data_IF_335053871302
#
_entry.id   IF_335053871302
#
_cell.length_a   1.000
_cell.length_b   1.000
_cell.length_c   1.000
_cell.angle_alpha   90.00
_cell.angle_beta   90.00
_cell.angle_gamma   90.00
#
_symmetry.space_group_name_H-M   'P 1'
#
loop_
_entity.id
_entity.type
_entity.pdbx_description
1 polymer ?
#
# COMPACT_ATOMS: atom_id res chain seq x y z
N UNK A 1 -17.99 2.59 21.22
CA UNK A 1 -18.86 1.87 20.53
C UNK A 1 -18.07 0.49 19.60
N UNK A 2 -19.14 -0.19 20.02
CA UNK A 2 -18.93 -1.87 19.54
C UNK A 2 -17.89 -1.60 18.16
N UNK A 3 -16.89 -2.59 18.37
CA UNK A 3 -15.96 -3.15 17.44
C UNK A 3 -16.89 -3.21 15.97
N UNK A 4 -16.70 -2.59 14.49
CA UNK A 4 -17.44 -2.97 13.79
C UNK A 4 -16.82 -4.07 12.89
N UNK A 5 -16.14 -4.70 13.35
CA UNK A 5 -15.25 -5.86 12.69
C UNK A 5 -15.59 -6.92 14.03
N UNK A 6 -16.55 -6.71 15.23
CA UNK A 6 -16.87 -7.61 15.71
C UNK A 6 -17.71 -8.92 15.63
N UNK A 7 -18.45 -8.09 14.50
CA UNK A 7 -19.84 -9.44 13.71
C UNK A 7 -19.52 -9.23 12.49
N UNK A 8 -18.28 -9.20 11.64
CA UNK A 8 -18.65 -9.80 10.33
C UNK A 8 -19.53 -11.42 9.75
N UNK A 9 -19.85 -11.61 10.62
CA UNK A 9 -20.73 -12.65 10.19
C UNK A 9 -21.23 -12.59 8.60
N UNK A 10 -21.81 -11.44 7.57
CA UNK A 10 -22.52 -11.21 6.98
C UNK A 10 -21.44 -11.87 5.54
N UNK A 11 -20.13 -11.64 6.10
CA UNK A 11 -19.08 -11.89 5.23
C UNK A 11 -18.55 -13.58 5.03
N UNK A 12 -18.57 -14.21 3.94
CA UNK A 12 -18.18 -15.81 3.45
C UNK A 12 -16.38 -15.86 3.93
N UNK A 13 -16.01 -16.71 4.37
CA UNK A 13 -15.12 -16.71 4.57
C UNK A 13 -14.39 -17.90 3.67
N UNK A 14 -13.08 -17.73 2.84
CA UNK A 14 -12.09 -18.56 2.46
C UNK A 14 -11.89 -19.88 2.88
N UNK A 15 -12.23 -21.06 3.25
CA UNK A 15 -11.62 -22.38 4.18
C UNK A 15 -10.02 -22.48 3.60
N UNK A 16 -9.27 -21.48 4.77
CA UNK A 16 -7.67 -21.63 4.42
C UNK A 16 -7.29 -21.54 5.55
N UNK A 17 -6.25 -22.68 6.18
CA UNK A 17 -5.87 -22.17 7.57
C UNK A 17 -4.37 -21.01 7.66
N UNK A 18 -4.13 -20.30 6.68
CA UNK A 18 -2.28 -19.88 6.32
C UNK A 18 -3.20 -18.57 6.81
N UNK A 19 -3.89 -18.07 5.88
CA UNK A 19 -4.36 -16.19 5.87
C UNK A 19 -5.62 -16.12 6.40
N UNK A 20 -6.49 -15.12 7.14
CA UNK A 20 -7.98 -15.51 7.61
C UNK A 20 -8.49 -14.68 5.79
N UNK A 21 -9.11 -15.19 5.05
CA UNK A 21 -9.91 -14.45 3.98
C UNK A 21 -11.42 -14.40 4.41
N UNK A 22 -11.54 -13.23 4.61
CA UNK A 22 -13.39 -13.33 4.36
C UNK A 22 -13.87 -12.14 3.09
N UNK A 23 -14.99 -11.98 2.57
CA UNK A 23 -15.35 -11.60 1.50
C UNK A 23 -17.06 -11.15 0.97
N UNK A 24 -17.16 -10.28 0.31
CA UNK A 24 -18.84 -10.04 0.42
C UNK A 24 -19.38 -11.03 -0.70
N UNK A 25 -20.08 -11.21 -0.45
CA UNK A 25 -21.13 -11.84 -1.20
C UNK A 25 -20.73 -12.10 -2.78
N UNK A 26 -20.97 -13.00 -3.53
CA UNK A 26 -20.22 -13.05 -5.06
C UNK A 26 -18.86 -12.49 -5.38
N UNK A 27 -17.80 -12.26 -4.39
CA UNK A 27 -16.02 -11.86 -4.59
C UNK A 27 -15.52 -12.37 -4.17
N UNK A 28 -15.89 -14.33 -4.62
CA UNK A 28 -15.39 -15.12 -3.85
C UNK A 28 -13.50 -15.31 -4.63
N UNK A 29 -13.57 -15.04 -6.01
CA UNK A 29 -12.20 -14.75 -6.98
C UNK A 29 -12.16 -13.86 -6.68
N UNK A 30 -12.24 -13.12 -6.96
CA UNK A 30 -11.22 -11.47 -6.46
C UNK A 30 -11.10 -11.89 -5.32
N UNK A 31 -11.12 -12.36 -4.11
CA UNK A 31 -10.54 -13.10 -2.48
C UNK A 31 -10.05 -13.64 -2.86
N UNK A 32 -9.64 -15.16 -3.46
CA UNK A 32 -8.77 -15.76 -3.95
C UNK A 32 -7.64 -15.34 -4.80
N UNK A 33 -7.59 -14.83 -5.93
CA UNK A 33 -7.01 -13.63 -6.21
C UNK A 33 -5.87 -12.83 -5.31
N UNK A 34 -6.54 -12.02 -4.60
CA UNK A 34 -5.43 -11.68 -3.94
C UNK A 34 -4.83 -12.01 -2.59
N UNK A 35 -5.81 -13.39 -2.30
CA UNK A 35 -4.90 -14.38 -1.33
C UNK A 35 -3.58 -14.93 -1.43
N UNK A 36 -3.99 -14.97 -2.62
CA UNK A 36 -2.29 -15.64 -3.67
C UNK A 36 -1.36 -14.83 -3.54
N UNK A 37 -1.81 -13.80 -4.37
CA UNK A 37 -0.82 -12.32 -4.30
C UNK A 37 -0.26 -12.65 -2.61
N UNK A 38 -0.71 -12.68 -2.13
CA UNK A 38 -0.74 -12.03 -0.62
C UNK A 38 0.47 -13.21 -0.11
N UNK A 39 0.07 -14.65 -0.49
CA UNK A 39 0.83 -15.38 -0.03
C UNK A 39 1.58 -15.73 -0.68
N UNK A 40 2.40 -15.10 -2.41
CA UNK A 40 3.03 -15.10 -2.98
C UNK A 40 4.55 -13.74 -2.37
N UNK A 41 3.88 -12.91 -1.41
CA UNK A 41 4.88 -12.19 -1.08
C UNK A 41 5.24 -12.30 0.61
N UNK A 42 4.12 -13.05 1.51
CA UNK A 42 4.46 -13.94 2.16
C UNK A 42 5.64 -15.03 2.01
N UNK A 43 6.04 -15.91 0.95
CA UNK A 43 6.76 -16.88 1.04
C UNK A 43 8.03 -15.99 0.43
N UNK A 44 8.15 -15.04 0.33
CA UNK A 44 9.50 -14.12 -0.35
C UNK A 44 10.55 -13.84 1.26
N UNK A 45 10.20 -14.32 2.78
CA UNK A 45 10.67 -14.88 3.50
C UNK A 45 11.28 -13.89 4.19
N UNK A 46 10.87 -12.26 3.84
CA UNK A 46 11.98 -11.36 4.55
C UNK A 46 12.25 -11.04 5.65
N UNK A 47 11.23 -12.03 6.76
CA UNK A 47 11.86 -12.58 7.98
C UNK A 47 11.83 -10.93 8.89
N UNK A 48 11.04 -11.61 10.77
CA UNK A 48 10.13 -12.54 10.61
C UNK A 48 9.00 -12.24 11.73
N UNK A 49 8.34 -13.24 11.51
CA UNK A 49 6.74 -13.28 12.00
C UNK A 49 6.02 -12.54 11.01
N UNK A 50 4.96 -12.36 10.28
CA UNK A 50 3.70 -11.59 10.00
C UNK A 50 3.13 -11.90 11.28
N UNK A 51 2.45 -10.51 11.02
CA UNK A 51 1.36 -10.34 12.08
C UNK A 51 0.48 -11.32 12.75
N UNK A 52 0.68 -11.39 13.98
CA UNK A 52 0.24 -12.72 14.70
C UNK A 52 -1.52 -13.29 13.93
N UNK A 53 -1.89 -12.39 13.68
CA UNK A 53 -3.28 -12.56 12.61
C UNK A 53 -2.92 -11.79 11.79
N UNK A 54 -2.86 -11.96 10.82
CA UNK A 54 -3.49 -10.90 9.14
C UNK A 54 -4.43 -11.51 8.83
N UNK A 55 -5.46 -10.34 8.78
CA UNK A 55 -7.20 -10.78 8.05
C UNK A 55 -7.45 -10.46 6.74
N UNK A 56 -7.23 -10.56 5.64
CA UNK A 56 -8.01 -10.09 4.57
C UNK A 56 -9.81 -9.92 4.32
N UNK A 57 -9.85 -8.66 3.80
CA UNK A 57 -11.20 -8.56 3.55
C UNK A 57 -11.30 -7.93 2.44
N UNK A 58 -12.04 -8.63 1.77
CA UNK A 58 -12.47 -7.97 0.25
C UNK A 58 -14.08 -7.76 0.09
N UNK A 59 -14.38 -6.19 -0.15
CA UNK A 59 -15.43 -5.93 0.06
C UNK A 59 -16.26 -5.29 -0.52
N UNK A 60 -17.34 -5.51 -1.23
CA UNK A 60 -18.29 -4.18 -1.93
C UNK A 60 -18.06 -2.97 -1.57
N UNK A 61 -18.81 -1.98 -2.00
CA UNK A 61 -18.76 -0.71 -1.67
C UNK A 61 -20.00 -0.58 -0.28
N UNK A 62 -21.14 -1.53 -0.33
CA UNK A 62 -21.98 -1.73 0.55
C UNK A 62 -21.24 -2.12 1.90
N UNK A 63 -21.01 -3.51 2.21
CA UNK A 63 -20.05 -3.63 2.83
C UNK A 63 -19.13 -2.68 3.77
N UNK A 64 -18.16 -2.29 2.65
CA UNK A 64 -17.34 -1.19 3.45
C UNK A 64 -17.93 0.39 4.25
N UNK A 65 -19.04 0.70 3.70
CA UNK A 65 -19.41 1.35 4.27
C UNK A 65 -20.30 1.21 5.48
N UNK A 66 -20.64 -0.01 5.53
CA UNK A 66 -20.99 -0.94 6.77
C UNK A 66 -19.64 -1.03 7.91
N UNK A 67 -18.48 -1.10 7.20
CA UNK A 67 -17.41 -1.53 7.93
C UNK A 67 -16.27 -0.24 8.48
N UNK A 68 -16.59 0.72 7.63
CA UNK A 68 -15.41 2.06 7.40
C UNK A 68 -16.23 3.54 7.18
N UNK A 69 -16.08 4.76 7.61
CA UNK A 69 -15.75 5.75 7.14
C UNK A 69 -15.06 6.58 6.05
N UNK A 70 -14.14 5.80 5.85
CA UNK A 70 -13.42 5.91 4.83
C UNK A 70 -13.48 5.85 3.13
N UNK A 71 -13.33 6.47 2.28
CA UNK A 71 -13.55 6.07 0.81
C UNK A 71 -13.40 5.09 0.24
N UNK A 72 -14.39 4.55 -0.43
CA UNK A 72 -13.89 3.20 -1.17
C UNK A 72 -13.50 3.45 -2.22
N UNK A 73 -12.09 2.67 -2.56
CA UNK A 73 -11.50 2.19 -3.91
C UNK A 73 -10.16 2.14 -3.68
N UNK A 74 -9.59 2.97 -2.65
CA UNK A 74 -8.33 2.35 -2.22
C UNK A 74 -8.14 1.06 -1.19
N UNK A 75 -7.20 0.50 -1.62
CA UNK A 75 -6.95 -0.50 -0.26
C UNK A 75 -5.99 0.19 1.02
N UNK A 76 -6.30 -0.21 2.28
CA UNK A 76 -5.86 -0.02 3.51
C UNK A 76 -6.08 -1.13 4.56
N UNK A 77 -4.65 -0.72 5.54
CA UNK A 77 -4.45 -1.62 6.32
C UNK A 77 -5.16 -0.59 7.94
N UNK A 78 -5.76 -1.73 8.36
CA UNK A 78 -5.77 -1.45 9.83
C UNK A 78 -5.37 -1.72 10.97
N UNK A 79 -5.02 -1.85 12.07
CA UNK A 79 -4.46 -2.52 13.00
C UNK A 79 -6.00 -2.27 14.65
N UNK A 80 -6.28 -3.40 14.96
CA UNK A 80 -6.32 -3.66 16.52
C UNK A 80 -5.49 -3.96 17.44
N UNK A 81 -5.91 -4.42 18.60
CA UNK A 81 -4.71 -4.72 19.42
C UNK A 81 -3.97 -6.14 19.46
N UNK A 82 -5.07 -6.79 18.48
CA UNK A 82 -4.57 -8.11 18.55
C UNK A 82 -4.40 -8.96 16.54
N UNK A 83 -4.67 -7.87 15.75
CA UNK A 83 -4.79 -8.32 14.32
C UNK A 83 -4.50 -7.18 13.23
N UNK A 84 -4.44 -7.43 12.63
CA UNK A 84 -4.02 -6.66 11.35
C UNK A 84 -4.95 -6.83 9.99
N UNK A 85 -6.02 -6.01 9.55
CA UNK A 85 -7.19 -5.99 8.98
C UNK A 85 -6.37 -5.24 7.66
N UNK A 86 -6.17 -6.07 6.42
CA UNK A 86 -6.27 -5.92 4.78
C UNK A 86 -7.92 -5.71 4.50
N UNK A 87 -8.09 -4.29 4.29
CA UNK A 87 -9.30 -3.68 3.19
C UNK A 87 -8.89 -3.58 1.97
N UNK A 88 -9.50 -4.53 1.21
CA UNK A 88 -9.38 -4.60 -0.05
C UNK A 88 -10.65 -4.42 -1.36
N UNK A 89 -11.11 -3.36 -2.22
CA UNK A 89 -12.18 -2.91 -2.40
C UNK A 89 -12.29 -4.86 -3.38
N UNK A 90 -13.50 -5.07 -3.67
CA UNK A 90 -13.85 -6.03 -4.41
C UNK A 90 -13.69 -5.40 -6.26
N UNK A 91 -14.18 -4.56 -6.44
CA UNK A 91 -14.32 -3.96 -7.39
C UNK A 91 -13.52 -2.06 -7.52
N UNK A 92 -12.58 -1.81 -8.29
CA UNK A 92 -12.24 -0.12 -8.32
C UNK A 92 -13.39 0.50 -8.88
N UNK A 93 -13.65 1.98 -8.35
CA UNK A 93 -15.02 2.61 -8.88
C UNK A 93 -14.43 3.23 -10.28
N UNK A 94 -15.43 3.59 -10.82
CA UNK A 94 -14.56 3.91 -12.24
C UNK A 94 -14.71 5.40 -12.13
N UNK A 95 -15.31 6.28 -10.69
CA UNK A 95 -14.86 7.69 -10.53
C UNK A 95 -12.94 7.64 -10.09
N UNK A 96 -12.59 6.69 -9.47
CA UNK A 96 -11.14 6.54 -8.96
C UNK A 96 -10.46 6.43 -10.31
N UNK A 97 -11.12 5.14 -11.04
CA UNK A 97 -9.92 5.48 -12.25
C UNK A 97 -10.39 6.93 -13.37
N UNK A 98 -11.22 6.87 -13.32
CA UNK A 98 -11.39 7.84 -14.57
C UNK A 98 -10.19 9.74 -13.29
N UNK A 99 -9.98 9.60 -12.79
CA UNK A 99 -9.07 10.48 -11.75
C UNK A 99 -7.81 10.77 -12.88
N UNK A 100 -7.68 9.24 -13.34
CA UNK A 100 -6.54 8.51 -13.34
C UNK A 100 -5.93 9.67 -14.79
N UNK A 101 -6.85 9.53 -15.87
CA UNK A 101 -6.87 10.19 -17.04
C UNK A 101 -6.13 11.16 -17.39
N UNK A 102 -6.62 12.29 -16.22
CA UNK A 102 -6.16 14.21 -16.07
C UNK A 102 -4.19 14.18 -15.98
N UNK A 103 -3.81 13.04 -14.76
CA UNK A 103 -2.40 11.69 -14.78
C UNK A 103 -1.91 11.65 -15.51
N UNK A 104 -2.53 10.73 -15.99
CA UNK A 104 -1.83 10.17 -17.69
C UNK A 104 -1.23 10.92 -18.64
N UNK A 105 -2.74 11.79 -18.78
CA UNK A 105 -2.03 12.80 -19.95
C UNK A 105 -1.37 13.64 -19.34
N UNK A 106 -0.90 14.26 -18.37
CA UNK A 106 -0.13 15.24 -17.95
C UNK A 106 1.06 14.76 -18.25
N UNK A 107 1.37 13.25 -18.02
CA UNK A 107 2.64 12.79 -18.27
C UNK A 107 2.93 12.08 -19.44
N UNK A 108 1.74 11.77 -20.04
CA UNK A 108 2.14 11.92 -21.58
C UNK A 108 2.42 13.12 -22.52
N UNK A 109 2.06 14.24 -22.11
CA UNK A 109 2.73 15.22 -22.58
C UNK A 109 4.37 15.55 -21.97
N UNK A 110 4.78 15.22 -20.98
CA UNK A 110 5.88 15.05 -20.48
C UNK A 110 6.29 13.80 -21.41
N UNK A 111 5.97 13.15 -22.28
CA UNK A 111 7.15 11.91 -22.55
C UNK A 111 7.11 10.52 -21.78
N UNK A 112 5.85 10.87 -20.94
CA UNK A 112 6.16 9.36 -19.72
C UNK A 112 5.23 8.70 -20.09
N UNK A 113 4.70 7.02 -20.11
CA UNK A 113 4.06 6.47 -20.89
C UNK A 113 3.59 5.29 -19.38
N UNK A 114 2.20 5.20 -19.68
CA UNK A 114 1.51 4.37 -18.41
C UNK A 114 2.35 2.68 -18.70
N UNK A 115 3.21 1.72 -17.79
CA UNK A 115 3.63 1.11 -17.82
C UNK A 115 2.30 -0.49 -18.22
N UNK A 116 0.97 -0.14 -17.56
CA UNK A 116 -0.04 -1.20 -18.13
C UNK A 116 -1.31 -0.53 -17.24
N UNK A 117 -2.21 -0.93 -16.61
CA UNK A 117 -3.41 -0.63 -16.67
C UNK A 117 -3.51 -0.25 -15.31
N UNK A 118 -4.21 0.92 -14.77
CA UNK A 118 -4.79 1.63 -13.36
C UNK A 118 -5.23 0.71 -12.61
N UNK A 119 -6.02 -0.55 -12.72
CA UNK A 119 -6.68 -1.75 -12.22
C UNK A 119 -5.31 -2.57 -11.39
N UNK A 120 -4.28 -2.65 -12.02
CA UNK A 120 -3.44 -3.74 -11.80
C UNK A 120 -2.41 -3.19 -11.28
N UNK A 121 -2.31 -1.74 -11.10
CA UNK A 121 -1.44 -1.11 -10.58
C UNK A 121 -1.97 -0.82 -9.03
N UNK A 122 -3.37 -0.50 -9.03
CA UNK A 122 -4.04 -0.79 -7.34
C UNK A 122 -4.01 -1.75 -7.04
N UNK A 123 -4.55 -2.98 -7.68
CA UNK A 123 -4.35 -4.15 -7.14
C UNK A 123 -2.24 -4.27 -6.50
N UNK A 124 -1.59 -4.04 -7.24
CA UNK A 124 0.26 -4.04 -6.58
C UNK A 124 -0.10 -3.02 -5.59
N UNK A 125 -0.96 -2.25 -5.01
CA UNK A 125 -1.01 -1.06 -3.81
C UNK A 125 -1.19 -1.90 -2.78
N UNK A 126 -1.72 -3.07 -3.10
CA UNK A 126 -2.51 -4.07 -1.38
C UNK A 126 -1.05 -4.53 -1.24
N UNK A 127 0.24 -4.99 -1.98
CA UNK A 127 1.85 -5.31 -1.33
C UNK A 127 1.95 -3.81 -0.44
N UNK A 128 1.86 -3.06 -0.33
CA UNK A 128 2.20 -2.13 0.60
C UNK A 128 1.49 -2.08 1.46
N UNK A 129 0.23 -2.47 1.57
CA UNK A 129 -0.43 -2.29 2.89
C UNK A 129 0.07 -3.74 3.60
N UNK A 130 0.37 -4.64 2.46
CA UNK A 130 0.89 -5.53 3.06
C UNK A 130 1.80 -5.46 3.91
N UNK A 131 2.97 -5.04 3.64
CA UNK A 131 4.11 -4.52 4.14
C UNK A 131 4.17 -3.31 5.38
N UNK A 132 3.24 -2.17 5.10
CA UNK A 132 2.49 -1.58 6.26
C UNK A 132 2.16 -2.36 7.42
N UNK A 133 1.69 -3.77 6.89
CA UNK A 133 0.88 -4.87 8.41
C UNK A 133 2.19 -5.25 8.95
N UNK A 134 3.24 -5.91 8.23
CA UNK A 134 4.73 -6.27 8.92
C UNK A 134 5.40 -5.20 9.49
N UNK A 135 5.59 -3.90 9.22
CA UNK A 135 6.06 -2.65 10.02
C UNK A 135 4.92 -2.66 11.81
N UNK A 136 3.88 -3.12 11.30
CA UNK A 136 2.84 -2.49 12.30
C UNK A 136 3.16 -3.69 13.51
N UNK A 137 3.44 -5.24 13.02
CA UNK A 137 3.92 -5.83 13.98
C UNK A 137 5.19 -6.47 14.45
N UNK A 138 6.33 -5.11 13.88
CA UNK A 138 7.74 -5.18 14.21
C UNK A 138 7.63 -3.80 15.19
N UNK A 139 7.04 -3.32 14.70
CA UNK A 139 7.03 -1.69 15.89
C UNK A 139 7.24 -2.14 17.47
N UNK A 140 7.85 -1.82 17.70
CA UNK A 140 8.67 -2.01 19.30
C UNK A 140 9.14 -0.48 19.81
N UNK A 141 8.04 0.64 20.55
CA UNK A 141 8.87 1.54 20.68
C UNK A 141 8.31 3.04 19.99
N UNK A 142 8.53 4.13 20.61
CA UNK A 142 8.16 5.43 19.72
C UNK A 142 7.52 5.66 18.88
N UNK A 143 6.83 6.30 18.73
CA UNK A 143 6.06 7.06 17.18
C UNK A 143 6.87 7.51 16.33
N UNK A 144 6.95 6.92 15.23
CA UNK A 144 8.20 7.36 14.26
C UNK A 144 6.93 8.23 13.21
N UNK A 145 8.13 9.51 12.54
CA UNK A 145 7.07 10.77 12.10
C UNK A 145 6.53 9.61 10.80
N UNK A 146 5.00 10.15 9.72
CA UNK A 146 4.43 9.88 8.98
C UNK A 146 5.12 9.12 8.16
N UNK A 147 5.91 10.28 7.49
CA UNK A 147 6.79 9.91 6.03
C UNK A 147 8.08 9.08 6.20
N UNK A 148 8.51 8.95 7.53
CA UNK A 148 9.30 7.84 7.71
C UNK A 148 8.98 6.20 7.73
N UNK A 149 7.92 5.90 7.96
CA UNK A 149 6.75 5.45 8.14
C UNK A 149 6.65 4.68 6.63
N UNK A 150 5.96 5.98 6.06
CA UNK A 150 6.14 5.32 4.47
C UNK A 150 6.85 5.39 3.72
N UNK A 151 8.05 5.28 3.64
CA UNK A 151 9.08 4.92 3.22
C UNK A 151 9.71 3.93 3.63
N UNK A 152 9.24 3.88 4.77
CA UNK A 152 9.92 2.15 5.33
C UNK A 152 9.43 1.25 5.05
N UNK A 153 7.88 1.29 4.73
CA UNK A 153 6.61 0.32 4.61
C UNK A 153 7.12 0.36 2.87
N UNK A 154 7.41 1.01 2.03
CA UNK A 154 7.38 1.18 0.44
C UNK A 154 8.62 0.29 0.35
N UNK A 155 9.94 0.88 0.91
CA UNK A 155 11.28 -0.09 1.16
C UNK A 155 11.01 -1.65 1.66
N UNK A 156 10.55 -2.47 2.49
CA UNK A 156 10.10 -3.50 2.81
C UNK A 156 9.47 -3.70 1.68
N UNK A 157 8.51 -3.51 0.93
CA UNK A 157 7.81 -3.76 -0.33
C UNK A 157 8.78 -4.12 -1.65
N UNK A 158 9.46 -2.94 -1.69
CA UNK A 158 10.29 -3.44 -2.26
C UNK A 158 11.03 -4.28 -2.43
N UNK A 159 11.72 -4.31 -1.48
CA UNK A 159 13.10 -5.86 -0.95
C UNK A 159 11.93 -6.86 -1.24
N UNK A 160 10.96 -7.14 -0.93
CA UNK A 160 9.78 -8.75 -0.82
C UNK A 160 10.10 -8.36 -2.69
N UNK A 161 10.04 -7.50 -3.47
CA UNK A 161 9.38 -7.38 -4.88
C UNK A 161 10.70 -7.97 -5.86
N UNK A 162 12.05 -7.42 -5.04
CA UNK A 162 13.19 -7.82 -6.01
C UNK A 162 13.60 -9.34 -5.47
N UNK A 163 13.39 -9.74 -3.83
CA UNK A 163 13.56 -11.11 -3.70
C UNK A 163 12.73 -12.03 -4.87
N UNK A 164 11.49 -12.05 -5.30
CA UNK A 164 10.69 -12.49 -5.98
C UNK A 164 10.42 -12.06 -7.63
N UNK A 165 10.63 -11.18 -8.07
CA UNK A 165 10.52 -10.67 -9.34
C UNK A 165 11.15 -8.96 -9.15
N UNK A 166 12.42 -8.94 -9.71
CA UNK A 166 12.63 -7.54 -9.56
C UNK A 166 11.80 -7.08 -11.05
N UNK A 167 11.70 -7.28 -12.15
CA UNK A 167 10.53 -6.77 -13.34
C UNK A 167 9.45 -6.04 -12.73
N UNK A 168 8.91 -6.65 -11.61
CA UNK A 168 7.21 -6.14 -10.81
C UNK A 168 7.57 -4.54 -10.22
N UNK A 169 9.07 -4.94 -9.62
CA UNK A 169 9.65 -3.72 -8.62
C UNK A 169 9.92 -2.43 -10.08
N UNK A 170 9.98 -2.83 -11.09
CA UNK A 170 10.01 -1.84 -12.41
C UNK A 170 8.77 -1.09 -12.72
N UNK A 171 8.06 -2.46 -12.62
CA UNK A 171 6.64 -2.00 -13.36
C UNK A 171 6.29 -0.88 -12.32
N UNK A 172 6.02 -1.13 -10.62
CA UNK A 172 5.76 -0.10 -10.05
C UNK A 172 6.77 0.98 -9.63
N UNK A 173 7.92 1.43 -10.42
CA UNK A 173 9.07 2.40 -10.01
C UNK A 173 8.62 3.31 -11.39
N UNK A 174 8.23 2.57 -12.73
CA UNK A 174 7.21 3.29 -13.88
C UNK A 174 6.41 3.93 -13.52
N UNK A 175 5.11 3.43 -12.94
CA UNK A 175 4.42 4.03 -12.70
C UNK A 175 4.56 5.04 -11.30
N UNK A 176 5.63 4.95 -10.59
CA UNK A 176 6.15 6.13 -9.65
C UNK A 176 6.61 7.34 -10.37
N UNK A 177 7.34 7.03 -11.50
CA UNK A 177 8.14 8.02 -12.37
C UNK A 177 6.34 8.84 -13.47
N UNK A 178 5.50 7.79 -13.64
CA UNK A 178 4.54 8.39 -14.32
C UNK A 178 3.58 9.35 -13.35
N UNK A 179 3.27 9.16 -12.36
CA UNK A 179 2.86 10.09 -10.98
C UNK A 179 3.23 11.48 -10.78
N UNK A 180 4.95 11.55 -11.13
CA UNK A 180 5.32 12.16 -10.80
C UNK A 180 5.61 13.73 -11.67
N UNK A 181 5.58 12.57 -13.28
CA UNK A 181 5.43 13.92 -14.22
C UNK A 181 4.03 13.99 -14.59
N UNK A 182 2.73 13.21 -13.87
CA UNK A 182 1.77 13.65 -14.47
C UNK A 182 1.21 14.30 -12.75
N UNK A 183 1.40 14.36 -11.65
CA UNK A 183 0.18 15.03 -11.01
C UNK A 183 1.03 16.13 -10.85
N UNK A 184 0.22 17.20 -10.29
CA UNK A 184 0.34 18.49 -9.75
C UNK A 184 0.28 18.76 -8.16
N UNK A 185 1.15 18.30 -7.15
CA UNK A 185 0.49 18.40 -5.85
C UNK A 185 1.01 20.23 -5.57
N UNK A 186 -0.09 20.73 -4.63
CA UNK A 186 -0.41 21.63 -3.58
C UNK A 186 1.13 22.51 -3.40
N UNK A 187 1.58 21.27 -3.02
CA UNK A 187 3.05 21.40 -2.30
C UNK A 187 4.20 20.33 -2.51
N UNK A 188 5.43 20.34 -3.01
CA UNK A 188 6.40 19.78 -3.50
C UNK A 188 7.34 19.06 -2.34
N UNK A 189 6.68 18.49 -1.06
CA UNK A 189 7.29 18.25 -0.11
C UNK A 189 7.27 17.28 0.68
N UNK A 190 7.63 15.94 0.48
CA UNK A 190 7.20 14.58 0.52
C UNK A 190 7.55 14.60 2.52
N UNK A 191 8.49 15.08 2.79
CA UNK A 191 8.86 15.45 3.74
C UNK A 191 7.83 15.61 5.05
N UNK A 192 7.58 16.67 4.67
CA UNK A 192 6.19 17.38 5.48
C UNK A 192 4.90 16.63 5.16
N UNK A 193 5.14 15.19 4.79
CA UNK A 193 3.91 14.20 5.12
C UNK A 193 3.26 14.32 6.15
N UNK A 194 2.11 14.12 6.86
CA UNK A 194 1.58 13.76 7.92
C UNK A 194 -0.27 13.06 7.07
N UNK A 195 -0.69 12.23 7.99
CA UNK A 195 -2.17 11.91 8.19
C UNK A 195 -2.88 12.65 8.04
N UNK A 196 -3.29 13.04 6.84
CA UNK A 196 -4.36 14.19 6.75
C UNK A 196 -5.41 13.75 7.69
N UNK A 197 -6.00 14.91 8.40
CA UNK A 197 -7.46 14.87 8.75
C UNK A 197 -8.56 15.09 8.30
N UNK A 198 -8.52 15.58 7.39
CA UNK A 198 -9.17 15.62 5.46
C UNK A 198 -8.68 15.11 4.59
N UNK A 199 -10.00 14.65 3.50
CA UNK A 199 -9.89 14.18 2.44
C UNK A 199 -8.25 14.69 1.72
N UNK A 200 -7.29 14.13 1.83
CA UNK A 200 -6.45 14.76 0.47
C UNK A 200 -6.58 14.53 -1.03
N UNK A 201 -6.44 16.20 -1.74
CA UNK A 201 -6.62 15.96 -2.79
C UNK A 201 -5.33 14.81 -3.64
N UNK A 202 -6.18 14.30 -4.41
CA UNK A 202 -5.97 13.23 -5.91
C UNK A 202 -4.14 13.60 -6.18
N UNK A 203 -4.00 14.43 -6.95
CA UNK A 203 -3.00 15.13 -7.07
C UNK A 203 -1.77 15.18 -5.99
N UNK A 204 -2.27 15.39 -4.91
CA UNK A 204 -1.16 15.73 -3.24
C UNK A 204 -0.83 14.27 -3.35
N UNK A 205 -2.16 13.10 -3.37
CA UNK A 205 -1.89 11.67 -2.93
C UNK A 205 -0.87 10.92 -3.48
N UNK A 206 -1.25 11.13 -5.02
CA UNK A 206 0.03 10.68 -5.75
C UNK A 206 1.40 10.69 -5.76
N UNK A 207 1.33 12.42 -5.95
CA UNK A 207 2.76 13.09 -6.02
C UNK A 207 3.30 12.90 -4.30
N UNK A 208 2.94 12.52 -3.61
CA UNK A 208 3.66 12.37 -1.78
C UNK A 208 3.67 10.58 -1.93
N UNK A 209 2.50 9.93 -2.60
CA UNK A 209 3.16 8.51 -2.75
C UNK A 209 3.93 7.94 -3.59
N UNK A 210 4.23 8.20 -4.84
CA UNK A 210 5.43 8.24 -5.62
C UNK A 210 6.61 8.79 -4.90
N UNK A 211 6.79 9.88 -4.45
CA UNK A 211 7.97 10.69 -4.14
C UNK A 211 8.61 9.81 -2.91
N UNK A 212 7.49 9.36 -1.91
CA UNK A 212 8.52 8.36 -1.04
C UNK A 212 8.74 6.88 -1.60
N UNK A 213 7.83 6.74 -2.75
CA UNK A 213 7.99 5.29 -3.15
C UNK A 213 9.53 5.16 -4.17
N UNK A 214 9.87 6.65 -4.69
CA UNK A 214 11.10 6.56 -5.06
C UNK A 214 12.06 6.98 -4.22
N UNK A 215 11.91 7.44 -3.12
CA UNK A 215 13.35 7.40 -1.45
C UNK A 215 13.47 6.52 -1.26
N UNK A 216 12.56 5.50 -1.05
CA UNK A 216 12.81 4.21 -0.56
C UNK A 216 13.99 2.83 -2.15
N UNK A 217 13.52 3.52 -3.05
CA UNK A 217 13.73 3.01 -4.28
C UNK A 217 15.64 3.44 -4.16
N UNK A 218 15.71 4.59 -4.14
CA UNK A 218 16.87 4.93 -3.77
C UNK A 218 17.87 4.67 -2.58
N UNK A 219 17.41 4.37 -1.69
CA UNK A 219 17.92 3.80 -0.22
C UNK A 219 18.24 2.41 -0.85
N UNK A 220 17.68 1.37 -1.29
CA UNK A 220 17.53 0.34 -1.82
C UNK A 220 18.67 0.06 -2.77
N UNK A 221 18.91 1.23 -3.34
CA UNK A 221 19.81 1.23 -4.48
C UNK A 221 21.39 1.45 -3.97
N UNK A 222 21.23 2.45 -2.88
CA UNK A 222 22.56 2.87 -2.37
C UNK A 222 23.20 2.37 -1.27
N UNK A 223 22.22 1.83 -0.63
CA UNK A 223 22.69 0.68 0.66
C UNK A 223 22.28 -0.79 0.67
N UNK A 224 21.71 -1.24 -0.93
CA UNK A 224 21.32 -2.73 -0.98
C UNK A 224 20.27 -3.12 -0.34
N UNK A 225 19.33 -4.37 -0.61
CA UNK A 225 18.02 -4.69 -0.11
C UNK A 225 17.73 -5.08 0.50
N UNK A 226 18.81 -5.29 1.26
CA UNK A 226 18.98 -6.70 2.77
C UNK A 226 18.89 -5.67 3.81
N UNK A 227 18.77 -4.12 3.61
CA UNK A 227 18.38 -3.39 4.76
C UNK A 227 17.55 -4.26 6.13
N UNK A 228 17.45 -4.15 7.42
CA UNK A 228 16.90 -4.44 8.94
C UNK A 228 15.64 -2.80 8.34
N UNK A 229 14.63 -3.00 9.19
CA UNK A 229 13.83 -1.65 8.95
C UNK A 229 14.17 -0.44 10.31
N UNK A 230 14.65 -1.23 11.37
CA UNK A 230 15.54 -0.56 12.09
C UNK A 230 16.45 0.82 11.51
N UNK A 231 17.18 0.37 10.82
CA UNK A 231 18.11 0.35 9.91
C UNK A 231 17.87 1.30 8.74
N UNK A 232 16.90 1.32 8.28
CA UNK A 232 16.39 1.80 6.99
C UNK A 232 16.09 3.66 7.85
N UNK A 233 15.25 3.14 8.90
CA UNK A 233 14.63 4.47 9.85
C UNK A 233 15.60 5.26 10.46
N UNK A 234 17.45 4.32 10.55
CA UNK A 234 18.12 5.27 11.09
C UNK A 234 18.19 6.34 10.00
N UNK A 235 18.80 5.47 8.73
CA UNK A 235 19.26 6.39 7.63
C UNK A 235 18.56 7.59 7.14
N UNK A 236 17.37 7.63 7.57
CA UNK A 236 16.36 8.48 7.06
C UNK A 236 16.33 9.42 8.52
N UNK A 237 16.77 8.98 9.49
CA UNK A 237 16.89 10.24 10.49
C UNK A 237 18.04 11.08 10.36
N UNK A 238 19.26 10.62 9.70
CA UNK A 238 20.96 11.44 9.68
C UNK A 238 20.38 12.43 8.58
N UNK A 239 20.23 11.42 7.14
CA UNK A 239 20.25 12.68 6.07
C UNK A 239 18.63 12.79 5.50
N UNK A 240 18.26 14.58 6.23
CA UNK A 240 17.87 15.48 5.58
C UNK A 240 18.68 15.67 4.44
N UNK A 241 18.58 15.14 3.19
CA UNK A 241 18.85 15.04 1.78
C UNK A 241 18.89 16.52 1.35
N UNK A 242 19.72 16.69 0.46
CA UNK A 242 19.89 18.56 0.37
C UNK A 242 19.07 19.06 -1.11
N UNK A 243 18.40 20.18 -0.35
CA UNK A 243 17.53 20.99 -1.73
C UNK A 243 17.51 20.98 -2.78
#
# INVERSE_FOLDING_TARGET
MPDPFARKTYLHAVPDADLSVRFSLGKRTRALQMQGFLKTLAAAGVSPEPPSRVELLVLTLSDWRRLLSAPYGWALARRSAEEVTLLVPATYPPRLLNKWDAVRLRAAQAGVRAPGGVGAWCDAQVGLEWAHALLLSQQRGPAVKAWVREVTAAYLYQRLLHELDVSRMDYLNAWARLQQAGARPSAPEAEAFSYPRAKMPFDDLLWTQSALWLRSAALGEQHGWALPSAEVRSLLKIHPAPL
#
